data_IF_652384434545
#
_entry.id   IF_652384434545
#
_cell.length_a   1.000
_cell.length_b   1.000
_cell.length_c   1.000
_cell.angle_alpha   90.00
_cell.angle_beta   90.00
_cell.angle_gamma   90.00
#
_symmetry.space_group_name_H-M   'P 1'
#
loop_
_entity.id
_entity.type
_entity.pdbx_description
1 polymer ?
#
# COMPACT_ATOMS: atom_id res chain seq x y z
N UNK A 1 -8.91 4.40 -4.74
CA UNK A 1 -7.13 4.46 -4.74
C UNK A 1 -6.58 5.67 -5.79
N UNK A 2 -5.17 6.36 -5.07
CA UNK A 2 -4.19 7.09 -6.05
C UNK A 2 -3.08 6.78 -6.34
N UNK A 3 -2.62 7.05 -7.88
CA UNK A 3 -1.55 6.64 -8.40
C UNK A 3 -0.53 7.38 -8.93
N UNK A 4 0.25 8.19 -8.52
CA UNK A 4 1.29 9.20 -8.98
C UNK A 4 2.52 8.96 -8.58
N UNK A 5 3.25 9.79 -8.96
CA UNK A 5 4.92 10.07 -8.46
C UNK A 5 4.72 10.50 -7.29
N UNK A 6 5.64 10.57 -6.32
CA UNK A 6 5.79 10.78 -4.94
C UNK A 6 5.94 12.66 -5.07
N UNK A 7 6.39 13.11 -6.50
CA UNK A 7 6.37 14.75 -5.85
C UNK A 7 5.30 15.23 -6.13
N UNK A 8 4.28 14.17 -6.34
CA UNK A 8 2.82 14.89 -6.39
C UNK A 8 1.86 14.76 -5.65
N UNK A 9 2.39 14.21 -4.39
CA UNK A 9 1.86 13.80 -3.13
C UNK A 9 0.97 14.95 -2.56
N UNK A 10 0.98 15.89 -2.86
CA UNK A 10 0.83 17.36 -2.38
C UNK A 10 -0.57 17.49 -3.07
N UNK A 11 -0.66 17.43 -4.20
CA UNK A 11 -2.23 17.35 -4.87
C UNK A 11 -3.28 16.39 -4.24
N UNK A 12 -2.73 15.31 -3.88
CA UNK A 12 -4.04 14.95 -3.08
C UNK A 12 -3.92 14.86 -1.54
N UNK A 13 -2.90 15.59 -0.99
CA UNK A 13 -3.12 15.73 0.75
C UNK A 13 -2.25 17.19 1.26
N UNK A 14 -2.61 18.53 0.56
CA UNK A 14 -1.86 19.58 0.22
C UNK A 14 -1.92 19.93 2.00
N UNK A 15 -3.00 19.72 3.02
CA UNK A 15 -2.97 20.26 4.30
C UNK A 15 -2.57 19.67 5.28
N UNK A 16 -1.51 19.49 6.78
CA UNK A 16 -1.34 18.65 7.70
C UNK A 16 -2.53 17.57 8.07
N UNK A 17 -2.15 16.44 7.71
CA UNK A 17 -2.88 15.19 8.00
C UNK A 17 -1.67 14.25 8.16
N UNK A 18 -2.38 13.00 8.39
CA UNK A 18 -2.05 11.72 8.71
C UNK A 18 -0.96 11.30 7.63
N UNK A 19 -1.93 11.74 6.26
CA UNK A 19 -1.64 11.20 4.80
C UNK A 19 -0.21 11.98 4.70
N UNK A 20 -0.40 13.65 5.17
CA UNK A 20 0.66 14.08 4.62
C UNK A 20 1.98 13.80 5.51
N UNK A 21 1.78 13.28 6.55
CA UNK A 21 2.85 13.44 7.87
C UNK A 21 3.86 11.80 7.22
N UNK A 22 3.16 11.09 6.72
CA UNK A 22 3.31 9.66 6.34
C UNK A 22 4.39 10.25 4.71
N UNK A 23 4.17 11.09 3.99
CA UNK A 23 4.10 11.72 2.37
C UNK A 23 5.90 11.88 2.82
N UNK A 24 5.89 13.01 4.03
CA UNK A 24 7.47 13.57 4.34
C UNK A 24 7.90 12.94 4.68
N UNK A 25 7.76 11.95 5.69
CA UNK A 25 8.49 10.95 6.08
C UNK A 25 9.55 10.32 4.81
N UNK A 26 8.39 9.46 4.01
CA UNK A 26 8.83 9.14 2.72
C UNK A 26 10.03 10.07 2.07
N UNK A 27 9.73 11.34 1.57
CA UNK A 27 10.17 12.28 1.09
C UNK A 27 11.58 12.97 2.10
N UNK A 28 11.81 12.82 3.33
CA UNK A 28 12.77 13.11 4.61
C UNK A 28 13.69 12.72 4.56
N UNK A 29 13.13 10.84 4.94
CA UNK A 29 14.12 9.82 4.86
C UNK A 29 14.64 9.62 3.92
N UNK A 30 16.15 9.04 4.17
CA UNK A 30 17.05 8.08 3.67
C UNK A 30 16.68 6.36 3.68
N UNK A 31 15.14 6.24 3.00
CA UNK A 31 14.97 4.96 3.13
C UNK A 31 15.87 4.05 2.70
N UNK A 32 16.44 4.01 1.86
CA UNK A 32 17.60 2.72 1.34
C UNK A 32 17.90 2.28 2.73
N UNK A 33 18.69 3.32 3.63
CA UNK A 33 19.49 3.04 4.91
C UNK A 33 18.62 2.49 5.76
N UNK A 34 17.54 2.67 6.17
CA UNK A 34 16.32 2.10 7.02
C UNK A 34 16.45 1.16 6.82
N UNK A 35 16.63 0.00 8.37
CA UNK A 35 16.46 -1.48 8.51
C UNK A 35 15.11 -1.62 7.67
N UNK A 36 15.10 -3.22 7.54
CA UNK A 36 13.95 -3.83 7.32
C UNK A 36 12.83 -4.01 8.73
N UNK A 37 11.58 -3.98 8.39
CA UNK A 37 10.58 -3.79 9.44
C UNK A 37 9.63 -3.08 9.70
N UNK A 38 8.87 -2.73 10.87
CA UNK A 38 8.22 -2.00 11.16
C UNK A 38 8.58 -0.85 11.93
N UNK A 39 8.54 0.42 11.37
CA UNK A 39 8.73 2.09 12.51
C UNK A 39 7.75 2.70 12.38
N UNK A 40 7.72 3.09 13.93
CA UNK A 40 6.39 3.98 13.79
C UNK A 40 6.96 5.42 13.57
N UNK A 41 5.85 6.52 13.03
CA UNK A 41 6.20 7.84 12.63
C UNK A 41 5.06 8.78 13.51
N UNK A 42 4.25 8.13 13.53
CA UNK A 42 3.10 8.65 14.68
C UNK A 42 2.35 7.89 15.70
N UNK A 43 3.16 6.91 16.56
CA UNK A 43 3.02 6.00 17.01
C UNK A 43 2.35 4.48 16.46
N UNK A 44 0.79 4.38 16.21
CA UNK A 44 0.28 3.26 15.80
C UNK A 44 -0.55 3.96 14.56
N UNK A 45 -0.84 5.24 14.92
CA UNK A 45 -1.82 6.11 13.17
C UNK A 45 -1.54 6.37 12.46
N UNK A 46 0.38 5.99 12.48
CA UNK A 46 1.00 6.05 11.63
C UNK A 46 2.17 5.50 11.34
N UNK A 47 2.27 4.69 10.65
CA UNK A 47 3.68 3.69 10.89
C UNK A 47 4.14 3.05 9.53
N UNK A 48 5.44 2.87 9.36
CA UNK A 48 5.81 2.22 7.61
C UNK A 48 6.63 0.68 8.21
N UNK A 49 6.40 0.09 6.90
CA UNK A 49 6.81 -1.50 7.10
C UNK A 49 8.19 -1.50 5.53
N UNK A 50 9.25 -1.29 6.16
CA UNK A 50 10.15 -1.29 4.79
C UNK A 50 10.72 -3.07 4.65
N UNK A 51 10.53 -3.62 3.27
CA UNK A 51 10.89 -4.65 2.44
C UNK A 51 11.17 -4.47 1.71
N UNK A 52 12.35 -5.96 1.45
CA UNK A 52 12.50 -6.38 -0.11
C UNK A 52 12.60 -7.50 -0.36
N UNK A 53 12.20 -8.06 -1.35
CA UNK A 53 11.85 -8.99 -1.60
C UNK A 53 11.49 -9.33 -3.38
N UNK A 54 11.87 -10.46 -3.85
CA UNK A 54 11.38 -10.47 -5.47
C UNK A 54 9.85 -10.94 -5.69
N UNK A 55 9.70 -9.96 -6.73
CA UNK A 55 8.10 -10.12 -6.83
C UNK A 55 7.59 -11.88 -7.04
N UNK A 56 6.41 -11.93 -6.71
CA UNK A 56 5.56 -13.37 -7.18
C UNK A 56 4.87 -13.17 -8.75
N UNK A 57 4.81 -14.35 -8.31
CA UNK A 57 3.69 -14.66 -9.61
C UNK A 57 1.97 -14.32 -9.34
N UNK A 58 1.23 -13.99 -10.04
CA UNK A 58 -0.11 -13.31 -9.34
C UNK A 58 -1.06 -14.78 -8.53
N UNK A 59 -0.91 -15.58 -8.94
CA UNK A 59 -0.92 -16.91 -8.62
C UNK A 59 -0.46 -17.48 -7.32
N UNK A 60 0.29 -16.21 -7.05
CA UNK A 60 1.28 -17.16 -5.40
C UNK A 60 0.82 -16.35 -4.62
N UNK A 61 -0.31 -15.25 -4.64
CA UNK A 61 -0.99 -14.24 -3.62
C UNK A 61 -2.44 -14.23 -3.67
N UNK A 62 -2.21 -13.61 -2.73
CA UNK A 62 -4.18 -13.22 -2.47
C UNK A 62 -4.59 -12.08 -2.46
N UNK A 63 -5.39 -11.17 -3.74
CA UNK A 63 -6.39 -9.76 -3.48
C UNK A 63 -6.54 -9.69 -1.69
N UNK A 64 -6.26 -8.35 -1.33
CA UNK A 64 -6.49 -8.20 0.32
C UNK A 64 -7.15 -6.60 0.34
N UNK A 65 -7.73 -6.36 0.98
CA UNK A 65 -8.49 -4.94 1.68
C UNK A 65 -8.31 -4.99 2.99
N UNK A 66 -8.64 -3.49 3.65
CA UNK A 66 -8.12 -3.12 5.02
C UNK A 66 -9.82 -2.92 5.40
N UNK A 67 -10.04 -2.63 6.30
CA UNK A 67 -11.10 -1.74 7.06
C UNK A 67 -11.02 -0.24 8.47
N UNK A 68 -9.51 -0.50 8.60
CA UNK A 68 -8.89 0.36 9.33
C UNK A 68 -7.61 1.34 9.17
N UNK A 69 -6.55 0.81 8.12
CA UNK A 69 -5.73 1.45 7.80
C UNK A 69 -5.95 1.72 6.08
N UNK A 70 -5.01 2.55 5.97
CA UNK A 70 -5.43 2.95 4.56
C UNK A 70 -3.80 2.86 3.79
N UNK A 71 -3.50 1.82 2.93
CA UNK A 71 -2.41 1.65 2.39
C UNK A 71 -1.53 2.63 1.99
N UNK A 72 -0.15 2.95 1.77
CA UNK A 72 0.59 3.54 1.05
C UNK A 72 1.54 2.95 0.57
N UNK A 73 2.22 2.64 -0.61
CA UNK A 73 2.49 1.81 -1.12
C UNK A 73 3.57 2.47 -2.11
N UNK A 74 4.76 2.09 -1.67
CA UNK A 74 5.37 3.01 -2.56
C UNK A 74 7.42 2.44 -2.71
N UNK A 75 7.70 2.56 -4.08
CA UNK A 75 8.81 1.61 -5.02
C UNK A 75 9.89 2.29 -4.11
N UNK A 76 10.92 1.65 -3.33
CA UNK A 76 12.39 2.87 -2.94
C UNK A 76 13.31 2.10 -4.11
N UNK A 77 13.07 1.30 -4.58
CA UNK A 77 13.94 0.92 -6.11
C UNK A 77 13.23 -0.15 -6.43
N UNK A 78 13.28 -0.39 -7.52
CA UNK A 78 13.06 -1.20 -8.57
C UNK A 78 11.75 -1.28 -9.35
N UNK A 79 10.65 -2.42 -9.01
CA UNK A 79 9.19 -2.05 -10.22
C UNK A 79 8.90 -3.36 -9.64
N UNK A 80 7.03 -2.97 -9.27
CA UNK A 80 6.39 -4.04 -8.72
C UNK A 80 5.10 -3.84 -9.71
N UNK A 81 4.35 -4.97 -10.15
CA UNK A 81 2.79 -5.44 -10.87
C UNK A 81 2.05 -5.73 -9.25
N UNK A 82 0.64 -4.06 -9.30
CA UNK A 82 -0.03 -4.44 -8.25
C UNK A 82 -1.16 -5.25 -8.90
N UNK A 83 -1.95 -6.43 -8.20
CA UNK A 83 -3.42 -6.39 -9.28
C UNK A 83 -4.62 -4.88 -7.72
N UNK A 84 -5.64 -4.87 -8.49
CA UNK A 84 -6.24 -4.10 -7.99
C UNK A 84 -8.02 -4.83 -8.38
N UNK A 85 -8.81 -4.14 -7.33
CA UNK A 85 -10.23 -4.35 -7.57
C UNK A 85 -10.88 -3.03 -7.27
N UNK A 86 -12.05 -2.69 -7.79
CA UNK A 86 -12.83 -1.94 -7.11
C UNK A 86 -14.24 -3.26 -6.39
N UNK A 87 -14.52 -3.17 -5.11
CA UNK A 87 -15.46 -4.17 -5.14
C UNK A 87 -16.80 -4.05 -5.61
N UNK A 88 -16.81 -5.03 -6.19
CA UNK A 88 -18.20 -4.95 -7.28
C UNK A 88 -18.90 -6.52 -6.83
N UNK A 89 -18.74 -7.09 -5.86
CA UNK A 89 -18.79 -8.37 -5.35
C UNK A 89 -17.96 -9.54 -5.74
N UNK A 90 -16.80 -9.36 -5.60
CA UNK A 90 -15.91 -10.51 -5.81
C UNK A 90 -15.98 -11.55 -4.41
N UNK A 91 -15.90 -12.66 -4.71
CA UNK A 91 -15.92 -13.45 -3.63
C UNK A 91 -15.02 -14.11 -2.34
N UNK A 92 -15.42 -13.40 -1.25
CA UNK A 92 -14.69 -13.20 0.14
C UNK A 92 -14.05 -14.78 -0.13
N UNK A 93 -12.45 -15.00 0.13
CA UNK A 93 -11.57 -16.08 0.30
C UNK A 93 -11.39 -16.08 1.87
N UNK A 94 -11.12 -15.25 2.67
CA UNK A 94 -11.00 -15.17 3.97
C UNK A 94 -11.78 -14.26 4.54
N UNK A 95 -12.86 -14.40 5.30
CA UNK A 95 -13.09 -13.43 5.93
C UNK A 95 -12.73 -12.32 6.97
N UNK A 96 -12.61 -11.29 7.65
CA UNK A 96 -12.06 -10.24 8.46
C UNK A 96 -11.79 -10.48 9.30
N UNK A 97 -10.33 -10.64 9.35
CA UNK A 97 -9.04 -10.42 10.80
C UNK A 97 -8.95 -9.31 11.45
N UNK A 98 -10.03 -8.87 12.22
CA UNK A 98 -10.09 -7.88 13.03
C UNK A 98 -8.46 -7.26 13.75
N UNK A 99 -8.06 -8.27 14.38
CA UNK A 99 -6.45 -8.32 14.62
C UNK A 99 -5.40 -7.49 13.60
N UNK A 100 -5.47 -8.27 12.61
CA UNK A 100 -4.52 -7.67 11.51
C UNK A 100 -5.59 -7.07 11.02
N UNK A 101 -6.39 -6.48 10.72
CA UNK A 101 -6.93 -6.12 9.37
C UNK A 101 -7.20 -6.10 8.48
N UNK A 102 -7.70 -7.21 7.96
CA UNK A 102 -7.45 -7.51 6.29
C UNK A 102 -8.70 -8.63 6.39
N UNK A 103 -9.08 -8.83 5.38
CA UNK A 103 -10.05 -9.95 4.39
C UNK A 103 -9.25 -10.19 3.06
N UNK A 104 -9.08 -11.35 2.83
CA UNK A 104 -8.83 -12.03 1.10
C UNK A 104 -9.61 -12.28 0.27
N UNK A 105 -10.03 -11.27 -1.23
CA UNK A 105 -10.93 -12.17 -1.94
C UNK A 105 -10.19 -13.35 -3.06
N UNK A 106 -11.07 -13.21 -3.56
CA UNK A 106 -10.54 -14.58 -5.17
C UNK A 106 -10.20 -13.95 -6.10
N UNK A 107 -9.69 -13.03 -6.17
CA UNK A 107 -9.71 -12.33 -7.64
C UNK A 107 -9.44 -10.79 -7.72
N UNK A 108 -8.48 -10.02 -8.33
CA UNK A 108 -8.24 -9.04 -9.22
C UNK A 108 -9.18 -8.81 -10.56
N UNK A 109 -9.37 -7.49 -10.57
CA UNK A 109 -10.17 -7.04 -12.07
C UNK A 109 -9.02 -6.13 -12.92
N UNK A 110 -7.98 -5.92 -12.44
CA UNK A 110 -7.08 -5.17 -13.53
C UNK A 110 -5.51 -5.18 -12.60
N UNK A 111 -4.31 -5.33 -13.18
CA UNK A 111 -3.32 -4.46 -12.51
C UNK A 111 -2.52 -2.59 -12.60
N UNK A 112 -2.06 -2.31 -11.99
CA UNK A 112 -0.89 -1.79 -12.47
C UNK A 112 0.82 -1.58 -12.06
N UNK A 113 1.54 -1.04 -12.56
CA UNK A 113 2.71 -0.89 -12.35
C UNK A 113 3.69 0.08 -11.71
N UNK A 114 3.89 0.25 -10.42
CA UNK A 114 4.72 1.33 -9.40
C UNK A 114 6.07 1.08 -9.84
N UNK A 115 7.18 2.17 -10.28
CA UNK A 115 8.20 2.17 -10.59
C UNK A 115 8.63 3.01 -9.80
N UNK A 116 10.19 3.14 -9.04
CA UNK A 116 10.89 3.84 -8.35
C UNK A 116 10.63 5.18 -8.07
N UNK A 117 9.88 5.87 -7.16
CA UNK A 117 9.29 7.38 -6.86
C UNK A 117 8.53 6.70 -7.15
N UNK A 118 7.15 5.97 -7.68
CA UNK A 118 5.99 6.01 -7.41
C UNK A 118 5.19 5.28 -6.18
N UNK A 119 4.26 5.99 -6.04
CA UNK A 119 3.14 5.04 -4.85
C UNK A 119 1.85 5.05 -5.61
N UNK A 120 1.00 3.82 -5.07
CA UNK A 120 -0.27 4.24 -4.74
C UNK A 120 -0.29 4.13 -3.04
N UNK A 121 -1.93 4.84 -3.13
CA UNK A 121 -2.78 4.72 -1.59
C UNK A 121 -4.07 3.91 -2.45
N UNK A 122 -3.97 2.78 -1.47
CA UNK A 122 -5.29 1.95 -1.19
C UNK A 122 -6.04 2.11 0.06
N UNK A 123 -7.10 3.46 -0.10
CA UNK A 123 -7.67 3.21 1.18
C UNK A 123 -8.95 1.85 1.81
N UNK A 124 -9.18 1.98 2.68
CA UNK A 124 -10.33 0.82 3.05
C UNK A 124 -11.55 0.35 2.22
N UNK A 125 -11.11 -1.05 1.84
CA UNK A 125 -12.23 -1.66 0.87
C UNK A 125 -11.43 -1.21 -0.22
N UNK A 126 -10.51 -0.76 -0.76
CA UNK A 126 -9.60 -0.27 -2.35
C UNK A 126 -9.19 -2.11 -2.25
N UNK A 127 -9.50 -3.33 -2.55
CA UNK A 127 -8.76 -4.49 -2.84
C UNK A 127 -7.55 -4.44 -4.08
N UNK A 128 -6.82 -4.45 -3.25
CA UNK A 128 -5.33 -4.91 -3.96
C UNK A 128 -4.86 -6.22 -3.61
N UNK A 129 -3.71 -6.04 -4.54
CA UNK A 129 -2.60 -7.75 -4.25
C UNK A 129 -1.51 -7.08 -4.86
N UNK A 130 -0.44 -7.26 -3.95
CA UNK A 130 1.14 -6.74 -3.94
C UNK A 130 1.98 -7.96 -3.61
N UNK A 131 3.06 -8.01 -3.82
CA UNK A 131 3.92 -9.10 -3.72
C UNK A 131 4.38 -9.71 -5.01
#
# INVERSE_FOLDING_TARGET
MILDKIENYAKYFPAPNRFAKAFRFLLESDLKNIAEGKHEIVGEDVYIIISSYETKKSDESNPEAHRVYADIQYIITGSEKIGYSFFSGQGVFKEYDTEKDYLLYNYVSGSIILDEGMFAVFFPDDIHQPG
#
